data_IF_813882839077
#
_entry.id   IF_813882839077
#
_cell.length_a   1.000
_cell.length_b   1.000
_cell.length_c   1.000
_cell.angle_alpha   90.00
_cell.angle_beta   90.00
_cell.angle_gamma   90.00
#
_symmetry.space_group_name_H-M   'P 1'
#
loop_
_entity.id
_entity.type
_entity.pdbx_description
1 polymer ?
#
# COMPACT_ATOMS: atom_id res chain seq x y z
N UNK A 1 1.11 -1.40 -10.51
CA UNK A 1 1.83 -0.66 -11.26
C UNK A 1 2.72 0.19 -9.90
N UNK A 2 1.78 1.15 -8.81
CA UNK A 2 2.53 1.89 -8.26
C UNK A 2 3.43 1.04 -6.94
N UNK A 3 2.95 0.59 -7.01
CA UNK A 3 3.52 -0.89 -6.13
C UNK A 3 4.97 -1.13 -6.28
N UNK A 4 5.10 -1.62 -7.35
CA UNK A 4 6.26 -2.02 -8.61
C UNK A 4 7.19 -0.80 -8.50
N UNK A 5 6.93 0.31 -8.81
CA UNK A 5 7.76 1.75 -9.16
C UNK A 5 8.28 2.09 -8.00
N UNK A 6 7.47 1.69 -6.62
CA UNK A 6 8.26 2.24 -5.40
C UNK A 6 8.93 0.95 -4.31
N UNK A 7 8.68 -0.52 -5.55
CA UNK A 7 9.67 -1.19 -4.46
C UNK A 7 8.79 -2.28 -3.39
N UNK A 8 7.46 -1.71 -3.54
CA UNK A 8 6.52 -2.33 -2.25
C UNK A 8 6.39 -3.77 -3.10
N UNK A 9 5.98 -4.62 -1.87
CA UNK A 9 5.79 -6.23 -2.30
C UNK A 9 4.14 -6.20 -2.10
N UNK A 10 3.64 -7.77 -2.66
CA UNK A 10 2.34 -7.64 -2.20
C UNK A 10 1.77 -7.46 -1.03
N UNK A 11 2.11 -7.99 -0.16
CA UNK A 11 1.97 -7.78 1.54
C UNK A 11 2.12 -6.80 2.21
N UNK A 12 2.73 -5.61 1.13
CA UNK A 12 2.84 -4.25 1.86
C UNK A 12 4.30 -4.19 2.56
N UNK A 13 5.60 -4.96 2.64
CA UNK A 13 6.30 -4.12 2.80
C UNK A 13 7.33 -4.14 1.55
N UNK A 14 8.25 -2.79 1.99
CA UNK A 14 9.50 -1.99 1.07
C UNK A 14 10.64 -2.52 2.16
N UNK A 15 11.33 -3.57 1.57
CA UNK A 15 12.91 -3.61 2.10
C UNK A 15 13.67 -2.95 1.85
N UNK A 16 13.77 -2.38 0.88
CA UNK A 16 14.72 -1.21 0.72
C UNK A 16 14.43 0.13 1.16
N UNK A 17 13.56 0.45 2.25
CA UNK A 17 12.99 1.46 3.29
C UNK A 17 13.93 1.08 4.46
N UNK A 18 14.02 1.38 5.30
CA UNK A 18 14.87 1.53 6.43
C UNK A 18 14.30 2.49 7.59
N UNK A 19 13.55 3.54 6.70
CA UNK A 19 12.46 4.46 7.88
C UNK A 19 11.69 3.65 8.68
N UNK A 20 11.53 2.89 9.53
CA UNK A 20 10.22 2.40 10.26
C UNK A 20 9.80 3.71 10.92
N UNK A 21 8.44 4.08 10.29
CA UNK A 21 7.58 5.23 11.25
C UNK A 21 8.17 6.67 10.84
N UNK A 22 8.06 7.00 9.61
CA UNK A 22 7.63 8.29 8.79
C UNK A 22 9.19 8.78 8.46
N UNK A 23 10.00 8.62 6.82
CA UNK A 23 10.39 8.69 5.85
C UNK A 23 9.84 9.93 5.27
N UNK A 24 9.97 11.10 5.20
CA UNK A 24 9.25 12.05 4.93
C UNK A 24 9.27 12.08 3.17
N UNK A 25 8.61 10.61 2.74
CA UNK A 25 9.40 10.17 1.16
C UNK A 25 8.11 10.85 0.40
N UNK A 26 8.36 11.38 -0.95
CA UNK A 26 7.03 11.79 -1.75
C UNK A 26 5.81 10.90 -1.99
N UNK A 27 5.96 9.04 -1.61
CA UNK A 27 4.83 8.47 -1.95
C UNK A 27 3.83 8.21 -0.90
N UNK A 28 4.53 8.92 0.22
CA UNK A 28 3.45 8.74 1.47
C UNK A 28 2.10 9.66 1.25
N UNK A 29 1.88 10.48 0.12
CA UNK A 29 0.93 10.99 -0.46
C UNK A 29 0.03 9.99 -1.08
N UNK A 30 0.62 8.70 -1.04
CA UNK A 30 -0.67 7.92 -1.77
C UNK A 30 -0.82 6.58 -0.92
N UNK A 31 0.41 6.37 0.00
CA UNK A 31 0.63 5.21 1.35
C UNK A 31 0.70 6.39 2.64
N UNK A 32 0.21 4.98 3.69
CA UNK A 32 0.12 5.44 4.82
C UNK A 32 1.14 3.85 5.52
N UNK A 33 2.11 4.43 6.19
CA UNK A 33 2.89 3.76 6.72
C UNK A 33 2.11 3.11 8.04
N UNK A 34 2.27 1.83 8.67
CA UNK A 34 1.87 1.35 9.84
C UNK A 34 2.81 1.29 10.65
N UNK A 35 3.21 1.29 11.59
CA UNK A 35 4.10 0.59 13.00
C UNK A 35 4.86 -0.61 12.72
N UNK A 36 4.14 -1.18 11.84
CA UNK A 36 4.78 -3.15 11.52
C UNK A 36 5.57 -2.68 10.30
N UNK A 37 5.89 -1.56 9.52
CA UNK A 37 6.85 -1.43 8.24
C UNK A 37 5.69 -1.77 7.31
N UNK A 38 4.05 -1.76 7.33
CA UNK A 38 3.58 -1.93 6.16
C UNK A 38 3.23 -0.71 6.03
N UNK A 39 3.12 -0.71 4.43
CA UNK A 39 2.63 0.58 3.39
C UNK A 39 1.56 0.03 2.92
N UNK A 40 0.35 0.42 3.45
CA UNK A 40 -1.12 1.15 3.18
C UNK A 40 -1.60 1.87 1.95
N UNK A 41 -2.19 1.35 1.01
CA UNK A 41 -2.62 2.33 0.10
C UNK A 41 -3.90 3.42 0.66
N UNK A 42 -4.05 4.68 0.13
CA UNK A 42 -4.83 5.63 0.62
C UNK A 42 -5.66 5.79 -0.37
N UNK A 43 -6.36 4.19 -0.44
CA UNK A 43 -7.68 4.34 -1.73
C UNK A 43 -8.60 3.79 -0.75
N UNK A 44 -9.54 4.05 -1.71
CA UNK A 44 -11.42 3.57 -1.55
C UNK A 44 -11.81 2.94 -2.71
N UNK A 45 -12.28 1.18 -2.62
CA UNK A 45 -12.92 0.66 -3.73
C UNK A 45 -14.43 1.21 -3.44
N UNK A 46 -15.12 0.84 -4.60
CA UNK A 46 -16.52 0.87 -4.33
C UNK A 46 -16.92 0.15 -5.90
N UNK A 47 -18.08 -0.83 -5.12
CA UNK A 47 -18.96 -1.69 -6.27
C UNK A 47 -20.10 -1.90 -5.85
N UNK A 48 -21.11 -2.39 -7.13
CA UNK A 48 -22.56 -2.14 -6.54
C UNK A 48 -22.76 -4.00 -6.43
N UNK A 49 -22.12 -4.43 -6.92
CA UNK A 49 -21.84 -5.78 -6.97
C UNK A 49 -20.71 -6.47 -6.19
N UNK A 50 -20.62 -7.61 -5.72
CA UNK A 50 -19.22 -8.26 -4.68
C UNK A 50 -18.16 -9.02 -5.81
N UNK A 51 -18.56 -8.85 -6.90
CA UNK A 51 -17.77 -9.67 -7.25
C UNK A 51 -16.39 -8.86 -8.10
N UNK A 52 -16.04 -8.39 -8.00
CA UNK A 52 -14.66 -7.24 -8.55
C UNK A 52 -14.24 -7.03 -7.34
N UNK A 53 -14.64 -6.15 -6.04
CA UNK A 53 -13.88 -5.88 -4.78
C UNK A 53 -13.79 -7.12 -4.38
N UNK A 54 -14.60 -8.17 -4.11
CA UNK A 54 -14.46 -9.90 -4.05
C UNK A 54 -13.18 -9.91 -3.94
N UNK A 55 -12.72 -10.23 -5.31
CA UNK A 55 -11.45 -10.84 -5.95
C UNK A 55 -10.43 -10.28 -5.92
N UNK A 56 -10.65 -9.16 -4.86
CA UNK A 56 -9.54 -8.27 -4.09
C UNK A 56 -9.16 -8.60 -3.30
N UNK A 57 -9.96 -8.76 -2.54
CA UNK A 57 -10.06 -9.29 -0.96
C UNK A 57 -9.84 -10.62 -0.62
N UNK A 58 -10.17 -11.41 -1.56
CA UNK A 58 -9.66 -13.13 -1.34
C UNK A 58 -8.28 -13.48 -1.99
#
# INVERSE_FOLDING_TARGET
>A
LYCLEHGIQPDGQMPSDKSIGGGDDSFNTFFSETGAGKHVPRAVFVDLEPTVVGRLID
#
